data_IF_478699029344
#
_entry.id   IF_478699029344
#
_cell.length_a   1.000
_cell.length_b   1.000
_cell.length_c   1.000
_cell.angle_alpha   90.00
_cell.angle_beta   90.00
_cell.angle_gamma   90.00
#
_symmetry.space_group_name_H-M   'P 1'
#
loop_
_entity.id
_entity.type
_entity.pdbx_description
1 polymer ?
#
# COMPACT_ATOMS: atom_id res chain seq x y z
N UNK A 1 1.03 12.45 -14.64
CA UNK A 1 0.89 11.72 -15.76
C UNK A 1 2.06 10.50 -14.99
N UNK A 2 2.83 10.83 -14.21
CA UNK A 2 3.74 9.43 -12.93
C UNK A 2 3.20 8.73 -12.51
N UNK A 3 2.18 9.44 -11.13
CA UNK A 3 1.43 9.65 -10.70
C UNK A 3 0.22 7.82 -11.07
N UNK A 4 -0.58 7.85 -12.46
CA UNK A 4 -1.08 7.46 -12.81
C UNK A 4 -0.53 6.11 -13.35
N UNK A 5 0.46 6.08 -14.07
CA UNK A 5 1.73 4.70 -14.11
C UNK A 5 1.78 4.48 -13.38
N UNK A 6 2.44 4.84 -12.68
CA UNK A 6 2.80 4.19 -10.93
C UNK A 6 1.45 3.37 -10.39
N UNK A 7 0.29 3.89 -10.43
CA UNK A 7 -1.17 3.35 -9.99
C UNK A 7 -1.41 1.67 -11.23
N UNK A 8 -1.19 2.16 -11.92
CA UNK A 8 -1.33 1.38 -13.29
C UNK A 8 -0.48 0.31 -12.77
N UNK A 9 1.02 0.31 -12.55
CA UNK A 9 1.88 -0.47 -12.22
C UNK A 9 1.80 -1.96 -11.39
N UNK A 10 0.74 -1.09 -10.46
CA UNK A 10 0.10 -1.86 -9.69
C UNK A 10 -0.82 -2.48 -9.88
N UNK A 11 -1.81 -2.10 -10.12
CA UNK A 11 -2.80 -2.49 -10.51
C UNK A 11 -3.13 -3.48 -11.40
N UNK A 12 -2.60 -3.53 -12.83
CA UNK A 12 -2.86 -3.97 -13.85
C UNK A 12 -2.25 -5.80 -13.77
N UNK A 13 -0.99 -5.65 -13.33
CA UNK A 13 -0.39 -7.07 -13.08
C UNK A 13 -0.80 -8.10 -12.02
N UNK A 14 -1.83 -7.31 -11.09
CA UNK A 14 -3.01 -8.39 -9.67
C UNK A 14 -4.19 -8.72 -10.35
N UNK A 15 -4.75 -7.51 -11.29
CA UNK A 15 -5.79 -7.65 -12.17
C UNK A 15 -5.95 -9.29 -12.98
N UNK A 16 -4.53 -8.96 -14.06
CA UNK A 16 -4.88 -10.22 -14.60
C UNK A 16 -4.32 -10.80 -14.07
N UNK A 17 -3.69 -11.23 -13.35
CA UNK A 17 -3.36 -12.47 -11.76
C UNK A 17 -4.47 -12.78 -11.65
N UNK A 18 -5.55 -12.33 -10.82
CA UNK A 18 -6.83 -12.33 -10.55
C UNK A 18 -7.29 -13.49 -11.55
N UNK A 19 -7.30 -13.13 -12.50
CA UNK A 19 -8.79 -13.45 -13.62
C UNK A 19 -7.94 -14.61 -14.42
N UNK A 20 -6.47 -15.04 -14.22
CA UNK A 20 -6.05 -16.22 -14.96
C UNK A 20 -5.04 -17.04 -13.91
N UNK A 21 -4.63 -16.86 -13.21
CA UNK A 21 -4.18 -17.41 -12.40
C UNK A 21 -3.88 -16.87 -10.43
N UNK A 22 -5.37 -16.89 -10.08
CA UNK A 22 -5.71 -16.44 -8.87
C UNK A 22 -4.51 -16.69 -7.77
N UNK A 23 -4.43 -17.99 -7.70
CA UNK A 23 -2.96 -18.86 -6.17
C UNK A 23 -1.23 -17.79 -6.60
N UNK A 24 -1.55 -16.56 -7.30
CA UNK A 24 -0.56 -16.03 -7.46
C UNK A 24 -0.35 -14.32 -7.27
N UNK A 25 -2.15 -14.63 -6.97
CA UNK A 25 -2.41 -12.78 -6.82
C UNK A 25 -1.34 -12.23 -6.11
N UNK A 26 -0.87 -12.61 -4.36
CA UNK A 26 -0.11 -12.06 -3.71
C UNK A 26 1.40 -11.99 -3.96
N UNK A 27 2.05 -13.29 -4.83
CA UNK A 27 3.21 -13.03 -5.66
C UNK A 27 3.61 -12.01 -6.64
N UNK A 28 2.32 -11.95 -7.40
CA UNK A 28 1.71 -10.64 -8.34
C UNK A 28 2.09 -9.26 -8.06
N UNK A 29 1.04 -9.47 -6.59
CA UNK A 29 0.88 -8.06 -5.93
C UNK A 29 2.74 -7.61 -5.18
N UNK A 30 3.06 -8.57 -4.57
CA UNK A 30 4.56 -8.32 -4.58
C UNK A 30 5.89 -7.81 -5.07
N UNK A 31 5.64 -8.92 -6.69
CA UNK A 31 6.59 -8.70 -7.88
C UNK A 31 6.42 -7.26 -7.67
N UNK A 32 4.88 -6.58 -8.35
CA UNK A 32 4.93 -5.12 -8.58
C UNK A 32 5.40 -4.51 -7.93
N UNK A 33 5.22 -4.22 -6.65
CA UNK A 33 5.97 -3.27 -5.56
C UNK A 33 7.35 -3.83 -5.60
N UNK A 34 7.92 -4.40 -5.88
CA UNK A 34 9.34 -4.71 -5.78
C UNK A 34 9.93 -3.85 -6.98
N UNK A 35 9.36 -4.43 -7.80
CA UNK A 35 9.68 -4.03 -9.18
C UNK A 35 10.04 -2.09 -9.29
N UNK A 36 8.81 -1.68 -8.58
CA UNK A 36 8.97 0.03 -8.67
C UNK A 36 9.47 0.49 -7.39
N UNK A 37 10.20 -0.37 -6.42
CA UNK A 37 11.05 0.25 -5.16
C UNK A 37 12.67 0.08 -5.80
N UNK A 38 12.51 -1.70 -6.40
CA UNK A 38 13.82 -1.46 -6.70
C UNK A 38 14.20 -1.95 -8.29
N UNK A 39 13.85 -0.87 -9.19
CA UNK A 39 14.02 -1.45 -10.84
C UNK A 39 15.18 -1.53 -11.40
N UNK A 40 15.78 -2.54 -11.24
CA UNK A 40 17.45 -2.97 -11.79
C UNK A 40 17.18 -1.93 -13.02
N UNK A 41 16.69 -1.45 -14.26
CA UNK A 41 17.02 -0.86 -15.25
C UNK A 41 17.62 0.55 -14.94
N UNK A 42 16.95 1.23 -13.79
CA UNK A 42 17.40 2.79 -13.21
C UNK A 42 18.07 2.25 -12.00
N UNK A 43 19.22 1.24 -11.96
CA UNK A 43 20.33 1.42 -10.74
C UNK A 43 19.77 0.83 -9.44
N UNK A 44 18.28 0.54 -9.17
CA UNK A 44 17.96 -0.04 -8.31
C UNK A 44 17.57 1.59 -7.37
N UNK A 45 17.47 2.70 -8.12
CA UNK A 45 16.82 3.70 -7.64
C UNK A 45 15.38 4.09 -7.79
N UNK A 46 14.57 3.35 -7.43
CA UNK A 46 13.26 3.35 -7.62
C UNK A 46 12.66 4.68 -6.93
N UNK A 47 11.22 4.54 -6.69
CA UNK A 47 10.06 5.19 -5.92
C UNK A 47 9.99 4.64 -4.57
N UNK A 48 8.80 5.31 -3.83
CA UNK A 48 8.43 5.07 -2.26
C UNK A 48 7.56 4.06 -2.59
N UNK A 49 6.75 3.44 -3.43
CA UNK A 49 6.16 2.60 -3.81
C UNK A 49 4.64 2.94 -3.18
N UNK A 50 4.53 4.16 -2.68
CA UNK A 50 2.83 4.58 -2.46
C UNK A 50 1.96 4.91 -3.49
N UNK A 51 1.86 4.71 -5.08
CA UNK A 51 1.22 5.08 -5.75
C UNK A 51 0.87 3.47 -6.37
N UNK A 52 1.74 2.70 -6.06
CA UNK A 52 1.92 1.51 -6.57
C UNK A 52 1.22 0.99 -5.79
N UNK A 53 1.37 0.93 -4.18
CA UNK A 53 0.68 0.08 -3.19
C UNK A 53 -0.71 0.75 -3.18
N UNK A 54 -1.19 1.48 -3.61
CA UNK A 54 -2.28 2.04 -3.67
C UNK A 54 -2.99 1.48 -5.08
N UNK A 55 -2.46 1.68 -6.13
CA UNK A 55 -2.92 -0.06 -7.56
C UNK A 55 -2.97 -0.77 -7.16
N UNK A 56 -2.55 -1.77 -6.20
CA UNK A 56 -2.16 -3.01 -5.87
C UNK A 56 -3.63 -2.80 -4.93
N UNK A 57 -4.39 -1.77 -3.73
CA UNK A 57 -4.99 -2.08 -3.05
C UNK A 57 -6.48 -2.14 -3.95
N UNK A 58 -6.30 -1.22 -4.90
CA UNK A 58 -7.86 -0.94 -5.79
C UNK A 58 -8.05 -2.43 -6.57
N UNK A 59 -6.98 -3.29 -7.04
CA UNK A 59 -6.86 -4.43 -7.66
C UNK A 59 -7.77 -5.62 -6.11
N UNK A 60 -6.90 -5.44 -5.24
CA UNK A 60 -7.54 -6.36 -4.28
C UNK A 60 -9.13 -6.07 -3.89
N UNK A 61 -9.16 -5.34 -3.71
CA UNK A 61 -10.23 -4.68 -3.05
C UNK A 61 -10.48 -3.33 -2.97
N UNK A 62 -11.59 -2.77 -3.94
CA UNK A 62 -11.93 -0.90 -3.97
C UNK A 62 -12.36 -0.52 -2.91
N UNK A 63 -12.39 -1.32 -1.82
CA UNK A 63 -12.69 -1.04 -0.21
C UNK A 63 -11.45 -0.43 0.31
N UNK A 64 -10.07 -1.10 -0.02
CA UNK A 64 -9.32 -1.35 0.70
C UNK A 64 -8.58 0.13 0.04
N UNK A 65 -8.33 0.15 -1.18
CA UNK A 65 -7.89 1.30 -2.05
C UNK A 65 -8.58 2.86 -1.24
N UNK A 66 -10.17 2.63 -1.60
CA UNK A 66 -10.75 3.86 -0.90
C UNK A 66 -10.47 4.46 0.68
N UNK A 67 -10.10 3.26 1.45
CA UNK A 67 -9.58 3.49 2.84
C UNK A 67 -8.56 4.51 2.77
N UNK A 68 -7.16 3.84 1.82
CA UNK A 68 -6.15 3.92 1.70
C UNK A 68 -6.29 5.57 1.70
N UNK A 69 -6.82 6.02 0.73
CA UNK A 69 -6.75 7.26 0.25
C UNK A 69 -7.93 8.55 1.11
N UNK A 70 -8.64 7.68 1.49
CA UNK A 70 -9.70 8.88 2.35
C UNK A 70 -8.64 9.23 3.98
N UNK A 71 -7.79 8.47 4.44
CA UNK A 71 -6.68 8.29 5.28
C UNK A 71 -5.64 9.01 4.78
N UNK A 72 -5.29 8.81 3.55
CA UNK A 72 -3.90 9.93 3.58
C UNK A 72 -4.66 11.19 3.66
N UNK A 73 -5.56 11.61 2.59
CA UNK A 73 -6.48 12.93 2.79
C UNK A 73 -6.71 13.61 3.98
N UNK A 74 -7.04 12.64 4.87
CA UNK A 74 -7.32 13.37 6.58
C UNK A 74 -5.43 13.37 6.40
N UNK A 75 -5.05 12.34 6.86
CA UNK A 75 -3.80 12.42 7.22
C UNK A 75 -3.16 14.18 6.75
N UNK A 76 -2.74 14.22 5.41
CA UNK A 76 -2.31 15.20 5.17
C UNK A 76 -2.95 16.67 5.17
N UNK A 77 -4.06 16.64 5.57
CA UNK A 77 -4.87 18.00 6.08
C UNK A 77 -4.20 18.47 7.20
N UNK A 78 -4.13 17.28 8.20
CA UNK A 78 -4.05 17.57 9.62
C UNK A 78 -2.62 17.73 10.02
N UNK A 79 -1.97 17.02 9.08
CA UNK A 79 -0.19 17.43 9.66
C UNK A 79 0.87 17.67 8.54
N UNK A 80 0.13 17.84 7.16
CA UNK A 80 0.81 18.27 6.12
C UNK A 80 2.12 17.71 5.75
N UNK A 81 2.09 16.75 6.18
CA UNK A 81 3.34 15.41 5.48
C UNK A 81 3.09 14.73 4.50
N UNK A 82 3.27 14.47 3.20
CA UNK A 82 3.31 13.53 2.38
C UNK A 82 3.53 12.08 3.05
N UNK A 83 4.96 12.09 3.38
CA UNK A 83 5.40 10.58 3.70
C UNK A 83 4.53 10.20 5.05
N UNK A 84 4.46 11.10 6.12
CA UNK A 84 3.97 10.68 7.41
C UNK A 84 1.83 10.20 7.03
N UNK A 85 1.23 10.53 5.79
CA UNK A 85 0.19 10.47 5.71
C UNK A 85 0.04 8.87 4.78
N UNK A 86 1.37 8.49 4.13
CA UNK A 86 1.34 7.04 3.42
C UNK A 86 1.95 6.04 4.47
N UNK A 87 2.46 6.31 5.76
CA UNK A 87 2.92 5.78 6.60
C UNK A 87 1.63 5.04 6.85
N UNK A 88 0.68 6.00 7.77
CA UNK A 88 -0.56 6.08 8.69
C UNK A 88 -1.67 5.25 7.42
N UNK A 89 -1.84 5.64 6.64
CA UNK A 89 -2.40 5.34 5.65
C UNK A 89 -2.05 3.65 5.70
N UNK A 90 -1.38 2.94 5.17
CA UNK A 90 -0.99 1.57 5.10
C UNK A 90 -0.70 1.13 6.62
N UNK A 91 -0.77 1.66 7.84
CA UNK A 91 -0.94 1.18 9.31
C UNK A 91 -2.11 1.16 9.11
N UNK A 92 -2.97 2.29 8.43
CA UNK A 92 -4.44 1.71 8.84
C UNK A 92 -5.55 0.92 8.38
N UNK A 93 -4.88 0.76 6.45
CA UNK A 93 -5.46 -0.72 5.88
C UNK A 93 -4.89 -1.99 6.65
N UNK A 94 -3.62 -2.23 6.92
CA UNK A 94 -3.15 -3.47 7.49
C UNK A 94 -4.46 -3.51 9.25
N UNK A 95 -4.29 -2.15 9.76
CA UNK A 95 -5.34 -3.00 10.67
C UNK A 95 -6.58 -3.44 10.65
N UNK A 96 -7.20 -2.40 9.82
CA UNK A 96 -8.68 -2.37 9.74
C UNK A 96 -9.01 -4.08 8.98
N UNK A 97 -7.77 -4.36 7.97
CA UNK A 97 -8.10 -5.90 7.69
C UNK A 97 -8.31 -6.68 8.25
N UNK A 98 -6.99 -7.05 9.81
CA UNK A 98 -6.90 -7.37 10.73
C UNK A 98 -8.08 -7.93 11.84
N UNK A 99 -8.67 -6.65 12.20
CA UNK A 99 -9.80 -6.79 12.67
C UNK A 99 -11.09 -6.87 12.27
N UNK A 100 -11.29 -6.68 10.85
CA UNK A 100 -12.62 -6.91 10.04
C UNK A 100 -12.36 -8.78 10.00
N UNK A 101 -11.64 -9.03 9.46
CA UNK A 101 -11.21 -10.79 9.60
C UNK A 101 -11.73 -11.54 11.13
N UNK A 102 -10.89 -10.77 11.91
CA UNK A 102 -11.36 -11.44 13.04
C UNK A 102 -12.83 -11.45 13.23
N UNK A 103 -13.22 -9.98 13.11
CA UNK A 103 -14.95 -9.64 13.50
C UNK A 103 -15.84 -10.46 12.68
N UNK A 104 -15.44 -10.89 11.59
CA UNK A 104 -16.35 -11.47 10.48
C UNK A 104 -16.38 -13.21 10.87
N UNK A 105 -15.17 -14.07 11.29
CA UNK A 105 -14.61 -15.01 11.84
C UNK A 105 -15.53 -15.54 13.22
N UNK A 106 -15.51 -13.96 13.89
CA UNK A 106 -16.35 -14.31 15.19
C UNK A 106 -17.84 -14.71 15.10
N UNK A 107 -18.41 -13.81 14.24
CA UNK A 107 -19.54 -13.96 13.63
C UNK A 107 -20.16 -15.33 12.76
N UNK A 108 -19.78 -15.90 11.71
CA UNK A 108 -19.42 -16.70 11.39
C UNK A 108 -18.06 -17.70 10.71
N UNK A 109 -18.24 -18.44 11.54
CA UNK A 109 -16.81 -19.01 11.75
C UNK A 109 -16.28 -19.59 10.32
N UNK A 110 -16.97 -20.55 9.95
CA UNK A 110 -17.04 -21.16 8.63
C UNK A 110 -16.75 -20.26 7.42
N UNK A 111 -16.73 -18.94 7.56
CA UNK A 111 -16.39 -18.10 6.59
C UNK A 111 -14.58 -18.23 6.42
N UNK A 112 -14.41 -18.99 4.58
CA UNK A 112 -13.13 -18.67 4.63
C UNK A 112 -13.19 -17.26 3.62
N UNK A 113 -12.08 -16.29 4.12
CA UNK A 113 -11.35 -15.67 3.13
C UNK A 113 -10.91 -15.87 1.98
N UNK A 114 -11.25 -15.44 0.83
CA UNK A 114 -10.54 -15.98 -0.43
C UNK A 114 -9.31 -16.08 -0.85
N UNK A 115 -8.53 -15.42 0.04
CA UNK A 115 -7.18 -15.02 0.53
C UNK A 115 -6.79 -14.47 1.28
N UNK A 116 -5.81 -15.04 2.20
CA UNK A 116 -5.32 -14.55 3.50
C UNK A 116 -3.85 -12.87 2.77
N UNK A 117 -4.81 -11.99 2.95
CA UNK A 117 -4.14 -10.80 2.28
C UNK A 117 -3.45 -9.93 3.65
N UNK A 118 -3.25 -10.47 4.57
CA UNK A 118 -2.36 -10.00 6.36
C UNK A 118 -1.30 -9.79 5.88
N UNK A 119 -0.54 -11.08 5.42
CA UNK A 119 0.64 -11.35 5.24
C UNK A 119 0.98 -10.53 4.37
N UNK A 120 0.65 -10.31 3.58
CA UNK A 120 1.35 -9.29 2.58
C UNK A 120 0.98 -8.04 2.22
N UNK A 121 -0.08 -7.59 3.12
CA UNK A 121 -0.03 -5.97 3.78
C UNK A 121 0.67 -5.63 4.76
N UNK A 122 1.48 -6.60 5.76
CA UNK A 122 2.55 -6.49 6.70
C UNK A 122 3.64 -6.67 5.81
N UNK A 123 4.00 -7.01 4.87
CA UNK A 123 5.14 -7.03 4.23
C UNK A 123 5.04 -5.72 3.63
N UNK A 124 4.04 -5.01 2.98
CA UNK A 124 3.98 -3.68 2.28
C UNK A 124 4.22 -2.86 3.33
N UNK A 125 3.81 -2.55 4.41
CA UNK A 125 3.39 -1.85 5.27
C UNK A 125 5.38 -1.93 6.00
N UNK A 126 6.10 -2.80 5.90
CA UNK A 126 7.33 -2.55 6.22
C UNK A 126 8.03 -2.21 5.21
N UNK A 127 8.14 -2.38 3.69
CA UNK A 127 8.68 -2.00 2.73
C UNK A 127 8.29 -0.36 2.88
N UNK A 128 7.19 -0.32 3.05
CA UNK A 128 6.94 1.59 2.95
C UNK A 128 7.68 1.99 4.12
N UNK A 129 7.48 1.43 5.11
CA UNK A 129 8.32 2.30 6.14
C UNK A 129 9.85 2.26 5.61
N UNK A 130 10.40 1.00 5.40
CA UNK A 130 11.79 1.30 4.90
C UNK A 130 12.05 2.06 3.22
N UNK A 131 11.19 2.75 3.21
CA UNK A 131 11.45 3.38 1.65
C UNK A 131 11.48 4.85 2.19
N UNK A 132 10.57 4.77 3.04
CA UNK A 132 10.43 6.23 4.33
C UNK A 132 11.46 6.44 5.12
N UNK A 133 12.29 5.92 5.62
CA UNK A 133 13.05 5.72 6.26
C UNK A 133 14.09 7.70 6.24
N UNK A 134 14.74 7.67 5.18
CA UNK A 134 15.45 9.35 5.03
C UNK A 134 14.20 10.45 5.17
N UNK A 135 12.37 10.02 5.36
CA UNK A 135 11.57 11.00 5.46
C UNK A 135 11.34 10.75 6.83
N UNK A 136 11.60 9.77 7.83
CA UNK A 136 11.08 9.52 9.39
C UNK A 136 12.60 10.40 10.10
N UNK A 137 13.65 10.54 9.27
CA UNK A 137 14.98 11.10 9.72
C UNK A 137 14.82 12.83 9.68
N UNK A 138 14.24 13.43 8.56
CA UNK A 138 13.76 14.39 8.28
C UNK A 138 12.57 14.93 9.12
N UNK A 139 11.37 13.96 9.77
CA UNK A 139 10.56 14.60 10.22
C UNK A 139 11.03 14.36 11.65
N UNK A 140 12.09 13.54 12.02
CA UNK A 140 12.59 13.74 13.54
C UNK A 140 13.31 14.98 13.73
N UNK A 141 14.37 15.48 12.84
CA UNK A 141 14.71 16.79 12.86
C UNK A 141 14.24 17.90 12.68
N UNK A 142 12.29 17.78 12.28
CA UNK A 142 11.95 18.85 11.91
C UNK A 142 12.32 19.45 10.51
N UNK A 143 13.16 18.95 9.38
CA UNK A 143 13.61 19.35 8.08
C UNK A 143 12.74 18.81 6.76
N UNK A 144 11.62 18.14 7.29
CA UNK A 144 10.24 17.76 5.85
C UNK A 144 9.58 18.43 5.80
N UNK A 145 9.37 18.57 4.42
CA UNK A 145 8.86 19.62 3.40
C UNK A 145 7.56 19.16 3.83
N UNK A 146 6.73 20.45 4.58
CA UNK A 146 5.32 20.23 4.68
C UNK A 146 4.80 20.64 2.92
N UNK A 147 3.12 19.85 2.76
CA UNK A 147 2.27 20.36 1.65
C UNK A 147 1.94 21.71 1.62
N UNK A 148 1.72 22.28 0.63
CA UNK A 148 1.25 23.75 -0.21
C UNK A 148 -0.03 23.41 0.03
N UNK A 149 -0.93 23.65 1.42
CA UNK A 149 -2.03 23.92 0.69
C UNK A 149 -2.02 25.56 0.05
#
# INVERSE_FOLDING_TARGET
TTLILDILKGYAPVVVTQNYFPEYIQLSALLAFLGHIFPFWLKFKGGKGVATYLGILLALSYSLGFLFMFTWVVVSLIFRYSSLSSMFSSLTVLVITFFRENAVKAINPDFIFAADIKLILFIFFILIIFTHRKNISNLKNRTEQKIKL
#
